data_IF_064529519570
#
_entry.id   IF_064529519570
#
_cell.length_a   1.000
_cell.length_b   1.000
_cell.length_c   1.000
_cell.angle_alpha   90.00
_cell.angle_beta   90.00
_cell.angle_gamma   90.00
#
_symmetry.space_group_name_H-M   'P 1'
#
loop_
_entity.id
_entity.type
_entity.pdbx_description
1 polymer ?
#
# COMPACT_ATOMS: atom_id res chain seq x y z
N UNK A 1 -14.83 16.80 24.50
CA UNK A 1 -14.32 16.57 23.27
C UNK A 1 -13.71 14.84 22.79
N UNK A 2 -14.97 14.18 22.80
CA UNK A 2 -14.70 12.51 22.72
C UNK A 2 -15.91 12.10 22.12
N UNK A 3 -17.36 12.61 22.51
CA UNK A 3 -18.43 11.98 21.99
C UNK A 3 -18.96 12.05 20.31
N UNK A 4 -18.25 13.66 19.68
CA UNK A 4 -18.56 13.61 18.06
C UNK A 4 -17.95 12.79 17.23
N UNK A 5 -16.90 12.34 17.93
CA UNK A 5 -15.30 11.75 17.25
C UNK A 5 -15.90 10.40 17.13
N UNK A 6 -16.31 9.52 17.72
CA UNK A 6 -17.21 8.32 17.41
C UNK A 6 -17.91 7.79 16.69
N UNK A 7 -18.97 8.77 15.78
CA UNK A 7 -20.18 8.29 14.92
C UNK A 7 -19.08 9.65 13.47
N UNK A 8 -18.06 9.63 13.72
CA UNK A 8 -17.55 10.21 12.19
C UNK A 8 -17.00 8.99 11.12
N UNK A 9 -18.03 8.44 10.35
CA UNK A 9 -17.02 7.81 9.45
C UNK A 9 -15.47 7.59 9.33
N UNK A 10 -14.66 7.15 9.64
CA UNK A 10 -13.18 7.55 9.54
C UNK A 10 -12.74 7.30 8.28
N UNK A 11 -14.10 7.37 7.17
CA UNK A 11 -13.31 7.70 6.20
C UNK A 11 -12.14 7.32 5.19
N UNK A 12 -12.02 5.79 5.90
CA UNK A 12 -10.98 4.79 4.90
C UNK A 12 -10.96 4.54 2.95
N UNK A 13 -10.99 5.15 2.65
CA UNK A 13 -11.15 4.97 1.41
C UNK A 13 -9.41 4.74 0.97
N UNK A 14 -8.87 3.63 1.47
CA UNK A 14 -7.34 2.94 1.06
C UNK A 14 -7.57 2.49 0.11
N UNK A 15 -8.67 1.05 0.24
CA UNK A 15 -8.63 -0.06 -1.14
C UNK A 15 -9.07 0.62 -2.49
N UNK A 16 -10.04 2.16 -2.22
CA UNK A 16 -10.51 2.36 -3.78
C UNK A 16 -8.98 3.88 -4.23
N UNK A 17 -8.18 4.04 -3.00
CA UNK A 17 -7.58 5.12 -3.33
C UNK A 17 -6.17 4.21 -4.39
N UNK A 18 -6.14 3.32 -4.07
CA UNK A 18 -5.46 2.10 -4.76
C UNK A 18 -5.88 1.92 -6.00
N UNK A 19 -6.98 1.65 -6.20
CA UNK A 19 -7.37 1.24 -7.13
C UNK A 19 -7.44 2.37 -8.18
N UNK A 20 -8.08 3.43 -7.52
CA UNK A 20 -7.74 4.94 -8.68
C UNK A 20 -6.49 5.54 -8.76
N UNK A 21 -5.50 5.01 -8.13
CA UNK A 21 -3.62 5.18 -8.55
C UNK A 21 -3.51 4.33 -9.33
N UNK A 22 -4.19 3.23 -9.87
CA UNK A 22 -3.23 1.98 -10.57
C UNK A 22 -3.85 2.31 -11.91
N UNK A 23 -5.29 3.08 -12.09
CA UNK A 23 -6.07 3.15 -13.14
C UNK A 23 -5.82 4.92 -13.39
N UNK A 24 -5.06 5.46 -13.08
CA UNK A 24 -4.77 6.96 -13.23
C UNK A 24 -3.06 6.52 -13.49
N UNK A 25 -2.80 5.56 -13.29
CA UNK A 25 -0.74 5.13 -14.09
C UNK A 25 -1.22 4.83 -15.20
N UNK A 26 -2.27 3.67 -15.39
CA UNK A 26 -2.77 2.94 -16.40
C UNK A 26 -2.89 4.42 -17.74
N UNK A 27 -3.56 5.08 -17.73
CA UNK A 27 -4.10 5.84 -18.70
C UNK A 27 -2.87 6.97 -18.36
N UNK A 28 -1.89 7.31 -17.70
CA UNK A 28 -1.46 8.20 -17.89
C UNK A 28 0.35 7.90 -18.90
N UNK A 29 0.74 6.37 -18.28
CA UNK A 29 1.41 5.60 -19.09
C UNK A 29 1.34 4.90 -20.44
N UNK A 30 1.88 4.44 -21.58
CA UNK A 30 1.96 3.72 -22.57
C UNK A 30 2.92 2.60 -22.52
N UNK A 31 3.53 2.38 -21.20
CA UNK A 31 4.58 1.75 -21.29
C UNK A 31 4.75 1.56 -19.58
N UNK A 32 5.56 0.96 -18.55
CA UNK A 32 6.13 0.55 -17.71
C UNK A 32 5.26 1.35 -16.59
N UNK A 33 4.60 1.15 -15.71
CA UNK A 33 4.11 2.23 -14.65
C UNK A 33 4.18 1.34 -12.86
N UNK A 34 4.73 2.67 -12.02
CA UNK A 34 4.63 1.87 -10.52
C UNK A 34 3.70 2.72 -9.97
N UNK A 35 2.91 2.30 -8.98
CA UNK A 35 2.45 2.91 -8.14
C UNK A 35 2.80 2.64 -6.42
N UNK A 36 3.19 3.42 -5.65
CA UNK A 36 3.63 3.35 -4.46
C UNK A 36 2.39 3.89 -3.10
N UNK A 37 1.80 3.18 -2.46
CA UNK A 37 1.23 3.18 -1.35
C UNK A 37 1.88 3.04 -0.03
N UNK A 38 1.63 4.37 0.26
CA UNK A 38 2.19 4.73 2.03
C UNK A 38 1.39 4.81 2.89
N UNK A 39 1.65 3.53 3.55
CA UNK A 39 0.75 3.75 4.72
C UNK A 39 1.16 3.25 6.40
N UNK A 40 0.53 3.99 7.81
CA UNK A 40 0.66 3.64 9.13
C UNK A 40 0.88 2.09 9.31
N UNK A 41 -0.14 1.48 8.19
CA UNK A 41 -0.52 0.19 8.54
C UNK A 41 -1.87 -0.32 9.33
N UNK A 42 -2.37 0.52 9.44
CA UNK A 42 -3.56 0.98 10.43
C UNK A 42 -5.30 0.07 10.34
N UNK A 43 -5.21 -0.76 8.84
CA UNK A 43 -6.18 -0.95 7.89
C UNK A 43 -7.17 -1.87 8.94
N UNK A 44 -6.97 -2.49 10.42
CA UNK A 44 -7.95 -2.78 11.01
C UNK A 44 -8.76 -2.31 11.68
N UNK A 45 -8.17 -1.25 12.61
CA UNK A 45 -8.86 0.10 12.94
C UNK A 45 -10.28 0.62 11.66
N UNK A 46 -10.08 0.89 10.84
CA UNK A 46 -10.95 0.90 9.55
C UNK A 46 -11.73 0.29 8.92
N UNK A 47 -11.42 -1.33 9.21
CA UNK A 47 -12.15 -2.15 8.95
C UNK A 47 -12.14 -2.79 7.59
N UNK A 48 -10.75 -2.60 6.91
CA UNK A 48 -10.06 -3.04 6.01
C UNK A 48 -9.74 -4.32 6.10
N UNK A 49 -9.79 -5.55 5.45
CA UNK A 49 -9.33 -6.35 5.33
C UNK A 49 -8.03 -6.25 4.42
N UNK A 50 -6.60 -6.96 4.88
CA UNK A 50 -5.15 -7.16 4.59
C UNK A 50 -5.34 -7.57 2.98
N UNK A 51 -6.67 -8.42 2.65
CA UNK A 51 -6.90 -9.24 1.37
C UNK A 51 -7.76 -8.59 0.37
N UNK A 52 -7.99 -7.46 0.72
CA UNK A 52 -8.90 -6.80 -0.02
C UNK A 52 -7.63 -5.37 -0.36
N UNK A 53 -6.86 -5.17 0.56
CA UNK A 53 -5.70 -4.33 -0.27
C UNK A 53 -4.70 -5.34 -0.91
N UNK A 54 -5.04 -6.31 -0.92
CA UNK A 54 -3.88 -7.15 -1.43
C UNK A 54 -4.20 -7.60 -2.96
N UNK A 55 -6.00 -7.46 -3.28
CA UNK A 55 -6.43 -7.42 -4.31
C UNK A 55 -6.72 -6.30 -4.93
N UNK A 56 -6.15 -4.88 -4.86
CA UNK A 56 -6.59 -3.52 -4.68
C UNK A 56 -4.61 -3.69 -5.57
N UNK A 57 -3.74 -3.88 -4.92
CA UNK A 57 -2.46 -3.59 -5.44
C UNK A 57 -2.02 -5.27 -6.33
N UNK A 58 -3.03 -5.90 -7.03
CA UNK A 58 -2.54 -6.96 -7.69
C UNK A 58 -3.55 -6.55 -9.03
N UNK A 59 -4.43 -5.57 -8.73
CA UNK A 59 -5.74 -5.62 -10.05
C UNK A 59 -5.60 -5.50 -11.65
N UNK A 60 -4.17 -4.55 -11.14
CA UNK A 60 -3.41 -4.46 -12.95
C UNK A 60 -2.12 -4.80 -13.15
N UNK A 61 -1.92 -5.79 -14.06
CA UNK A 61 -0.70 -6.95 -14.28
C UNK A 61 -0.15 -5.90 -14.91
N UNK A 62 0.05 -4.27 -15.59
CA UNK A 62 0.64 -3.74 -16.55
C UNK A 62 1.16 -2.92 -15.50
N UNK A 63 0.47 -2.23 -14.21
CA UNK A 63 0.73 -1.23 -13.11
C UNK A 63 1.80 -2.25 -12.30
N UNK A 64 3.36 -1.91 -12.04
CA UNK A 64 3.31 -2.25 -10.42
C UNK A 64 3.37 -1.29 -9.17
N UNK A 65 2.45 -1.86 -8.80
CA UNK A 65 2.22 -1.86 -7.45
C UNK A 65 2.96 -2.12 -6.06
N UNK A 66 3.01 -1.41 -5.08
CA UNK A 66 3.38 -2.04 -4.23
C UNK A 66 3.03 -0.95 -2.75
N UNK A 67 2.95 -1.56 -1.92
CA UNK A 67 2.84 -0.43 -0.75
C UNK A 67 3.65 -0.97 0.63
N UNK A 68 4.17 0.44 1.14
CA UNK A 68 5.25 0.43 1.94
C UNK A 68 4.68 1.11 3.09
N UNK A 69 4.83 0.51 4.39
CA UNK A 69 4.47 0.46 5.60
C UNK A 69 5.25 1.08 6.37
N UNK A 70 5.14 2.55 6.85
CA UNK A 70 6.24 3.75 7.32
C UNK A 70 5.76 3.44 9.02
N UNK A 71 5.09 2.59 9.36
CA UNK A 71 5.03 2.56 10.77
C UNK A 71 3.74 1.31 11.15
N UNK A 72 3.83 0.97 12.28
CA UNK A 72 2.93 -0.24 12.76
C UNK A 72 2.78 -0.06 14.32
N UNK A 73 1.46 -0.02 14.45
CA UNK A 73 0.87 -0.35 15.80
C UNK A 73 1.12 -1.97 16.21
N UNK A 74 2.35 -2.12 17.08
CA UNK A 74 2.09 -3.38 17.28
C UNK A 74 3.38 -4.22 16.48
N UNK A 75 2.48 -5.35 15.62
CA UNK A 75 2.81 -6.14 14.41
C UNK A 75 1.50 -6.41 13.14
N UNK A 76 1.51 -5.11 13.16
CA UNK A 76 -0.07 -4.86 12.69
C UNK A 76 0.64 -4.65 11.17
N UNK A 77 1.36 -4.30 10.86
CA UNK A 77 2.69 -4.29 9.24
C UNK A 77 2.90 -5.15 8.97
N UNK A 78 3.56 -6.46 9.81
CA UNK A 78 4.13 -7.88 9.19
C UNK A 78 2.64 -8.46 9.18
N UNK A 79 1.23 -8.75 9.71
CA UNK A 79 0.32 -9.31 9.46
C UNK A 79 -0.60 -9.00 8.26
N UNK A 80 -0.73 -7.56 7.84
CA UNK A 80 -0.61 -7.15 6.58
C UNK A 80 0.33 -7.77 5.18
N UNK A 81 1.59 -7.57 5.65
CA UNK A 81 2.27 -8.55 4.83
C UNK A 81 2.31 -9.80 4.52
N UNK A 82 1.45 -10.57 5.46
CA UNK A 82 1.70 -11.81 5.38
C UNK A 82 0.13 -12.49 4.23
N UNK A 83 -0.42 -11.61 4.07
CA UNK A 83 -1.69 -11.25 2.76
C UNK A 83 -1.75 -10.49 1.96
N UNK A 84 -0.86 -10.10 1.25
CA UNK A 84 -0.28 -9.63 0.48
C UNK A 84 1.11 -10.61 -0.84
N UNK A 85 0.75 -10.12 -1.74
CA UNK A 85 1.34 -11.19 -2.96
C UNK A 85 2.95 -10.66 -2.32
N UNK A 86 3.56 -11.72 -2.98
CA UNK A 86 5.32 -11.43 -3.18
C UNK A 86 5.88 -10.20 -3.61
N UNK A 87 6.62 -9.42 -2.79
CA UNK A 87 7.10 -8.46 -3.45
C UNK A 87 6.42 -7.08 -3.43
N UNK A 88 4.93 -7.43 -3.14
CA UNK A 88 3.95 -5.99 -3.50
C UNK A 88 3.70 -5.04 -2.05
N UNK A 89 4.51 -5.68 -0.58
CA UNK A 89 4.58 -4.75 0.37
C UNK A 89 6.13 -4.99 0.73
N UNK A 90 6.21 -4.18 1.50
CA UNK A 90 7.16 -3.39 1.82
C UNK A 90 7.27 -2.78 3.62
N UNK A 91 7.93 -2.95 4.65
CA UNK A 91 8.13 -2.69 5.96
C UNK A 91 9.44 -1.84 5.69
N UNK A 92 9.19 -0.13 6.43
CA UNK A 92 9.98 0.98 6.64
C UNK A 92 9.86 1.76 7.91
N UNK A 93 10.43 1.09 8.90
CA UNK A 93 9.81 2.26 10.10
C UNK A 93 10.82 3.09 10.46
N UNK A 94 12.13 3.25 9.66
CA UNK A 94 12.94 4.08 9.82
C UNK A 94 12.57 4.72 8.79
N UNK A 95 12.26 5.99 8.71
CA UNK A 95 11.91 6.87 6.98
C UNK A 95 13.00 7.52 6.42
N UNK A 96 14.51 7.37 7.07
CA UNK A 96 15.70 7.41 6.73
C UNK A 96 15.79 6.52 5.58
N UNK A 97 15.29 5.29 5.72
CA UNK A 97 15.51 3.66 4.88
C UNK A 97 14.61 4.18 3.89
N UNK A 98 13.76 4.91 3.70
CA UNK A 98 13.35 4.90 2.03
C UNK A 98 13.81 4.80 0.96
N UNK A 99 14.74 5.72 0.89
CA UNK A 99 15.11 5.80 -0.45
C UNK A 99 16.28 4.29 -0.62
N UNK A 100 16.19 3.54 0.04
CA UNK A 100 16.75 1.84 0.01
C UNK A 100 15.85 1.47 -0.59
N UNK A 101 14.54 1.24 0.22
CA UNK A 101 13.25 0.54 -0.13
C UNK A 101 12.89 1.00 -1.66
N UNK A 102 13.11 2.17 -2.10
CA UNK A 102 12.80 2.42 -3.57
C UNK A 102 14.09 1.81 -4.08
N UNK A 103 15.24 1.57 -3.90
CA UNK A 103 15.89 1.34 -5.11
C UNK A 103 16.23 -0.22 -4.87
N UNK A 104 15.43 -1.00 -3.98
CA UNK A 104 15.55 -2.04 -3.93
C UNK A 104 14.30 -2.59 -4.47
N UNK A 105 13.48 -2.10 -4.87
CA UNK A 105 12.07 -2.29 -5.66
C UNK A 105 12.32 -1.61 -7.17
N UNK A 106 13.01 -0.60 -7.89
CA UNK A 106 13.55 -0.32 -8.94
C UNK A 106 14.32 -1.96 -9.30
N UNK A 107 15.70 -1.92 -8.60
CA UNK A 107 16.32 -3.30 -9.16
C UNK A 107 15.50 -4.30 -9.33
N UNK A 108 15.17 -4.38 -8.88
CA UNK A 108 13.70 -6.07 -9.15
C UNK A 108 13.31 -6.10 -10.22
N UNK A 109 12.32 -4.57 -10.32
CA UNK A 109 11.83 -3.99 -11.68
C UNK A 109 12.52 -4.39 -12.71
N UNK A 110 14.05 -3.81 -12.91
CA UNK A 110 14.09 -3.91 -14.25
C UNK A 110 15.03 -5.32 -14.22
N UNK A 111 14.95 -6.48 -13.55
CA UNK A 111 15.69 -7.52 -13.67
C UNK A 111 14.34 -8.93 -14.06
N UNK A 112 12.91 -8.31 -14.27
CA UNK A 112 12.05 -9.20 -14.92
C UNK A 112 11.79 -8.44 -16.22
#
# INVERSE_FOLDING_TARGET
MVAHSQYCSSGDHTVEAIEEGIQRAKTASHGDAMVFVVSDANLKRYGIKPQDMARALAREPTVAAHAIFIASLADEAREVMTHLPQGKGHVCLNTADLPHVFQKIFKASVAQ
#
